data_IF_086019623945
#
_entry.id   IF_086019623945
#
_cell.length_a   1.000
_cell.length_b   1.000
_cell.length_c   1.000
_cell.angle_alpha   90.00
_cell.angle_beta   90.00
_cell.angle_gamma   90.00
#
_symmetry.space_group_name_H-M   'P 1'
#
loop_
_entity.id
_entity.type
_entity.pdbx_description
1 polymer ?
#
# COMPACT_ATOMS: atom_id res chain seq x y z
N UNK A 1 -8.41 -3.71 -11.02
CA UNK A 1 -7.29 -3.63 -11.79
C UNK A 1 -6.77 -5.00 -12.35
N UNK A 2 -7.67 -5.70 -12.91
CA UNK A 2 -7.76 -6.89 -13.97
C UNK A 2 -7.39 -5.96 -15.41
N UNK A 3 -7.76 -4.58 -15.46
CA UNK A 3 -7.79 -3.80 -16.60
C UNK A 3 -6.65 -3.60 -16.81
N UNK A 4 -5.60 -3.50 -16.09
CA UNK A 4 -4.10 -2.85 -15.95
C UNK A 4 -3.25 -3.22 -16.82
N UNK A 5 -2.69 -4.64 -17.10
CA UNK A 5 -2.45 -5.43 -18.47
C UNK A 5 -3.06 -5.55 -19.90
N UNK A 6 -4.51 -5.65 -19.56
CA UNK A 6 -5.26 -5.99 -20.75
C UNK A 6 -5.34 -4.47 -21.36
N UNK A 7 -5.48 -3.22 -20.70
CA UNK A 7 -5.55 -2.25 -20.93
C UNK A 7 -4.26 -1.79 -22.05
N UNK A 8 -4.51 -0.98 -23.29
CA UNK A 8 -3.70 -0.07 -23.68
C UNK A 8 -2.03 0.23 -23.27
N UNK A 9 -0.93 0.53 -23.61
CA UNK A 9 0.08 0.55 -23.29
C UNK A 9 0.26 2.41 -22.76
N UNK A 10 -0.58 3.46 -22.93
CA UNK A 10 -0.77 4.25 -22.32
C UNK A 10 -1.54 4.08 -21.01
N UNK A 11 -2.61 3.35 -20.91
CA UNK A 11 -2.87 3.02 -19.39
C UNK A 11 -2.47 2.50 -18.27
N UNK A 12 -1.11 1.65 -18.89
CA UNK A 12 -0.31 0.70 -17.95
C UNK A 12 0.90 1.58 -17.74
N UNK A 13 1.29 2.88 -18.67
CA UNK A 13 2.32 3.73 -18.05
C UNK A 13 1.22 4.67 -17.08
N UNK A 14 0.08 5.16 -16.88
CA UNK A 14 -0.76 5.78 -16.70
C UNK A 14 -0.96 5.26 -14.58
N UNK A 15 -1.28 3.63 -14.63
CA UNK A 15 -1.01 3.19 -13.88
C UNK A 15 0.05 2.97 -12.81
N UNK A 16 0.83 3.04 -13.63
CA UNK A 16 2.81 2.75 -12.54
C UNK A 16 2.57 4.28 -12.64
N UNK A 17 2.48 5.19 -13.31
CA UNK A 17 2.28 6.63 -12.74
C UNK A 17 1.65 6.81 -11.32
N UNK A 18 0.70 6.58 -11.15
CA UNK A 18 -0.06 6.45 -10.32
C UNK A 18 -0.15 5.87 -8.79
N UNK A 19 0.60 4.74 -9.11
CA UNK A 19 1.73 3.76 -8.29
C UNK A 19 2.89 4.63 -7.36
N UNK A 20 3.82 4.92 -8.35
CA UNK A 20 4.83 6.11 -7.88
C UNK A 20 4.39 6.66 -6.81
N UNK A 21 3.32 7.79 -7.76
CA UNK A 21 2.49 8.80 -6.49
C UNK A 21 2.06 8.74 -5.62
N UNK A 22 1.09 7.40 -5.11
CA UNK A 22 0.91 6.86 -4.14
C UNK A 22 1.68 6.79 -3.17
N UNK A 23 3.33 5.81 -4.26
CA UNK A 23 4.22 5.85 -2.68
C UNK A 23 4.74 6.53 -2.57
N UNK A 24 4.97 7.81 -2.91
CA UNK A 24 5.33 9.18 -2.82
C UNK A 24 4.87 9.95 -1.94
N UNK A 25 3.24 9.80 -1.55
CA UNK A 25 2.38 10.49 -1.31
C UNK A 25 2.29 9.62 0.29
N UNK A 26 2.54 8.17 0.36
CA UNK A 26 2.13 7.88 1.67
C UNK A 26 3.77 7.96 2.45
N UNK A 27 4.54 7.94 2.07
CA UNK A 27 6.00 8.39 2.73
C UNK A 27 5.91 9.29 2.82
N UNK A 28 5.79 9.95 1.90
CA UNK A 28 5.76 11.94 2.55
C UNK A 28 4.77 11.93 4.16
N UNK A 29 3.40 11.49 3.75
CA UNK A 29 2.77 11.40 5.30
C UNK A 29 3.11 10.83 6.45
N UNK A 30 3.72 9.86 6.06
CA UNK A 30 4.13 8.91 7.25
C UNK A 30 5.61 9.57 7.79
N UNK A 31 6.41 10.63 7.01
CA UNK A 31 7.61 11.20 7.38
C UNK A 31 6.98 12.62 8.47
N UNK A 32 5.70 13.25 7.87
CA UNK A 32 5.01 14.32 8.70
C UNK A 32 4.35 13.81 9.90
N UNK A 33 3.92 12.34 10.00
CA UNK A 33 3.52 11.82 11.31
C UNK A 33 4.66 11.09 12.63
N UNK A 34 5.48 10.90 11.34
CA UNK A 34 7.37 11.03 12.61
C UNK A 34 7.43 12.04 13.06
N UNK A 35 7.79 13.50 12.55
CA UNK A 35 8.02 14.30 12.36
C UNK A 35 7.33 15.51 13.07
N UNK A 36 6.09 15.50 13.30
CA UNK A 36 5.39 16.64 13.78
C UNK A 36 4.20 16.12 15.04
N UNK A 37 4.85 14.60 15.65
CA UNK A 37 3.68 14.09 16.98
C UNK A 37 3.63 15.35 18.38
N UNK A 38 2.90 15.26 18.83
CA UNK A 38 1.97 14.26 19.06
C UNK A 38 0.57 14.68 18.24
N UNK A 39 0.19 14.21 17.22
CA UNK A 39 -1.35 14.15 16.92
C UNK A 39 -2.41 13.04 17.50
N UNK A 40 -3.44 13.97 17.64
CA UNK A 40 -4.65 12.91 19.06
C UNK A 40 -5.30 12.07 17.90
N UNK A 41 -5.90 11.10 18.33
CA UNK A 41 -6.60 10.56 17.31
C UNK A 41 -7.88 10.71 16.77
N UNK A 42 -8.66 11.59 17.19
CA UNK A 42 -9.46 12.69 16.40
C UNK A 42 -9.02 13.07 15.26
N UNK A 43 -7.58 13.70 14.77
CA UNK A 43 -7.27 14.19 13.87
C UNK A 43 -6.86 13.50 12.69
N UNK A 44 -7.10 11.86 12.70
CA UNK A 44 -6.71 11.05 11.71
C UNK A 44 -8.42 11.12 11.20
N UNK A 45 -9.25 10.93 11.76
CA UNK A 45 -10.29 11.10 11.19
C UNK A 45 -10.94 12.85 10.42
N UNK A 46 -10.07 13.57 10.24
CA UNK A 46 -10.88 15.19 9.98
C UNK A 46 -10.90 15.14 8.68
N UNK A 47 -12.20 15.73 8.17
CA UNK A 47 -12.20 16.44 6.48
C UNK A 47 -11.23 16.66 5.85
N UNK A 48 -10.36 17.71 6.65
CA UNK A 48 -8.97 18.23 6.44
C UNK A 48 -8.03 17.53 5.93
N UNK A 49 -7.67 16.00 6.77
CA UNK A 49 -7.32 14.71 6.47
C UNK A 49 -7.28 13.99 4.82
N UNK A 50 -8.31 14.18 4.62
CA UNK A 50 -9.29 13.58 3.34
C UNK A 50 -9.21 14.35 2.38
N UNK A 51 -9.58 15.56 2.47
CA UNK A 51 -9.40 16.41 1.25
C UNK A 51 -7.59 16.65 1.14
N UNK A 52 -6.51 16.91 2.20
CA UNK A 52 -5.64 16.71 1.47
C UNK A 52 -4.88 15.96 1.22
N UNK A 53 -5.22 14.37 1.38
CA UNK A 53 -4.73 13.31 1.03
C UNK A 53 -5.34 13.33 -0.61
N UNK A 54 -6.66 13.29 -0.33
CA UNK A 54 -6.71 13.40 -2.02
C UNK A 54 -6.07 14.62 -2.75
N UNK A 55 -5.83 15.97 -2.42
CA UNK A 55 -5.29 16.80 -3.17
C UNK A 55 -3.22 16.42 -3.33
N UNK A 56 -2.72 15.65 -2.72
CA UNK A 56 -2.03 14.86 -2.61
C UNK A 56 -1.69 14.03 -3.62
N UNK A 57 -2.91 13.22 -3.96
CA UNK A 57 -3.30 11.77 -4.41
C UNK A 57 -2.70 12.40 -6.19
N UNK A 58 -3.59 13.70 -6.07
CA UNK A 58 -4.12 13.74 -7.77
C UNK A 58 -3.41 15.23 -7.77
N UNK A 59 -2.41 15.64 -7.57
CA UNK A 59 -2.04 16.78 -7.10
C UNK A 59 -1.22 17.24 -8.77
N UNK A 60 -0.80 16.15 -9.91
CA UNK A 60 -0.70 16.03 -11.18
C UNK A 60 -2.01 15.94 -12.61
N UNK A 61 -3.15 15.50 -11.40
CA UNK A 61 -4.35 15.15 -12.17
C UNK A 61 -4.83 16.58 -13.07
N UNK A 62 -5.01 17.63 -12.27
CA UNK A 62 -5.26 18.92 -12.76
C UNK A 62 -5.16 19.50 -13.95
N UNK A 63 -4.49 19.04 -14.47
CA UNK A 63 -4.04 19.59 -16.09
C UNK A 63 -4.23 18.53 -17.26
N UNK A 64 -4.79 17.69 -16.79
CA UNK A 64 -5.16 16.52 -18.11
C UNK A 64 -6.08 15.82 -17.83
N UNK A 65 -6.41 15.56 -16.47
CA UNK A 65 -7.12 13.92 -16.05
C UNK A 65 -8.55 14.48 -16.04
N UNK A 66 -9.69 13.81 -16.94
CA UNK A 66 -11.20 14.01 -17.24
C UNK A 66 -11.62 12.65 -16.52
N UNK A 67 -12.38 13.17 -15.76
CA UNK A 67 -13.65 12.53 -15.25
C UNK A 67 -14.47 11.14 -16.13
N UNK A 68 -14.89 10.64 -15.79
CA UNK A 68 -16.16 10.05 -16.83
C UNK A 68 -16.73 10.37 -17.27
N UNK A 69 -17.09 11.87 -16.84
CA UNK A 69 -18.27 12.32 -17.06
C UNK A 69 -18.04 13.95 -18.09
N UNK A 70 -16.41 14.08 -18.38
CA UNK A 70 -15.58 14.59 -19.24
C UNK A 70 -15.46 15.92 -18.59
N UNK A 71 -15.81 15.90 -17.22
CA UNK A 71 -15.41 17.50 -16.12
C UNK A 71 -13.55 17.00 -15.45
N UNK A 72 -12.91 17.62 -15.63
CA UNK A 72 -11.75 18.15 -14.65
C UNK A 72 -12.05 17.79 -13.24
N UNK A 73 -10.84 16.55 -12.69
CA UNK A 73 -10.70 16.45 -11.67
C UNK A 73 -10.31 17.84 -10.75
N UNK A 74 -11.26 18.60 -9.20
CA UNK A 74 -10.73 18.85 -8.80
C UNK A 74 -10.16 18.35 -7.52
N UNK A 75 -8.47 18.47 -7.48
CA UNK A 75 -7.99 17.46 -6.33
C UNK A 75 -7.95 18.21 -5.01
N UNK A 76 -8.76 17.28 -4.32
CA UNK A 76 -8.80 17.88 -2.71
C UNK A 76 -10.25 18.73 -2.42
N UNK A 77 -10.81 18.95 -3.37
CA UNK A 77 -12.37 19.80 -3.66
C UNK A 77 -13.05 18.34 -2.96
N UNK A 78 -13.75 18.45 -2.08
CA UNK A 78 -15.61 17.72 -1.81
C UNK A 78 -16.43 17.79 -2.38
N UNK A 79 -17.20 16.98 -3.03
CA UNK A 79 -18.44 17.65 -3.82
C UNK A 79 -19.58 18.36 -3.41
N UNK A 80 -18.93 18.24 -1.99
CA UNK A 80 -19.95 19.55 -1.80
C UNK A 80 -20.32 21.03 -2.23
N UNK A 81 -18.75 21.45 -2.09
CA UNK A 81 -18.25 22.71 -2.89
C UNK A 81 -18.84 22.56 -4.27
N UNK A 82 -18.62 21.41 -5.17
CA UNK A 82 -19.14 21.42 -6.68
C UNK A 82 -20.53 21.05 -6.69
N UNK A 83 -21.57 20.77 -5.76
CA UNK A 83 -22.49 19.87 -5.73
C UNK A 83 -22.64 19.01 -6.76
N UNK A 84 -21.94 18.22 -7.01
CA UNK A 84 -21.92 16.71 -7.96
C UNK A 84 -22.30 15.24 -6.92
N UNK A 85 -23.54 14.85 -7.49
CA UNK A 85 -23.63 13.47 -6.86
C UNK A 85 -23.33 13.01 -7.83
N UNK A 86 -23.01 11.61 -6.97
CA UNK A 86 -22.10 10.31 -8.20
C UNK A 86 -22.74 9.09 -7.18
N UNK A 87 -22.82 8.31 -8.48
CA UNK A 87 -23.31 7.04 -8.29
C UNK A 87 -21.86 5.72 -8.50
N UNK A 88 -22.23 4.86 -7.79
CA UNK A 88 -20.84 4.31 -7.39
C UNK A 88 -21.13 2.31 -7.84
N UNK A 89 -21.30 2.32 -8.89
CA UNK A 89 -21.52 0.70 -9.12
C UNK A 89 -23.15 0.42 -8.73
N UNK A 90 -23.78 -0.09 -8.16
CA UNK A 90 -25.31 -0.29 -7.98
C UNK A 90 -25.76 0.99 -6.52
N UNK A 91 -24.27 1.52 -5.84
CA UNK A 91 -24.89 2.66 -4.65
C UNK A 91 -24.96 4.05 -5.18
N UNK A 92 -26.01 4.14 -4.80
CA UNK A 92 -26.36 6.06 -4.75
C UNK A 92 -25.83 6.72 -3.73
N UNK A 93 -24.15 7.41 -3.70
CA UNK A 93 -23.82 8.05 -2.90
C UNK A 93 -24.59 8.82 -2.10
N UNK A 94 -24.74 9.65 -0.85
CA UNK A 94 -25.12 10.25 -0.32
C UNK A 94 -25.23 11.68 -0.84
N UNK A 95 -26.19 12.68 -0.73
CA UNK A 95 -26.48 14.15 -1.54
C UNK A 95 -25.27 14.50 -1.36
N UNK A 96 -24.54 15.32 -2.45
CA UNK A 96 -23.41 16.44 -1.83
C UNK A 96 -23.60 16.74 -1.24
N UNK A 97 -24.79 18.00 -0.17
CA UNK A 97 -24.67 18.78 0.61
C UNK A 97 -24.27 18.42 1.78
N UNK A 98 -24.59 16.62 2.33
CA UNK A 98 -24.44 16.14 3.16
C UNK A 98 -23.30 15.88 3.62
N UNK A 99 -22.22 15.89 2.63
CA UNK A 99 -20.64 15.18 2.62
C UNK A 99 -19.89 16.08 3.78
N UNK A 100 -20.06 17.38 3.86
CA UNK A 100 -19.42 17.49 5.36
C UNK A 100 -19.59 17.57 6.18
N UNK A 101 -21.34 17.49 6.85
CA UNK A 101 -21.82 17.25 8.01
C UNK A 101 -21.72 15.57 8.53
N UNK A 102 -21.73 14.77 7.36
CA UNK A 102 -21.30 13.26 7.37
C UNK A 102 -19.67 12.83 7.96
N UNK A 103 -18.79 13.72 7.33
CA UNK A 103 -17.41 13.50 7.52
C UNK A 103 -17.13 14.56 8.73
N UNK A 104 -17.91 15.20 9.31
CA UNK A 104 -17.84 15.72 10.68
C UNK A 104 -18.33 14.60 11.61
N UNK A 105 -19.65 13.83 11.44
CA UNK A 105 -19.95 13.07 12.30
C UNK A 105 -18.97 12.32 12.18
N UNK A 106 -18.54 11.53 11.26
CA UNK A 106 -17.42 10.54 11.19
C UNK A 106 -16.33 10.81 11.91
N UNK A 107 -16.00 11.88 12.38
CA UNK A 107 -14.49 12.40 13.39
C UNK A 107 -14.63 12.14 14.35
N UNK A 108 -16.15 13.20 14.66
CA UNK A 108 -16.67 12.97 16.24
C UNK A 108 -17.23 11.62 16.73
N UNK A 109 -17.46 10.58 15.89
CA UNK A 109 -17.85 9.61 16.40
C UNK A 109 -16.50 8.51 16.83
N UNK A 110 -15.73 8.26 15.56
CA UNK A 110 -14.40 7.14 15.43
C UNK A 110 -13.39 7.87 16.42
N UNK A 111 -13.44 9.44 16.55
CA UNK A 111 -11.59 10.06 16.87
C UNK A 111 -12.13 10.18 18.09
N UNK A 112 -13.47 9.88 19.41
CA UNK A 112 -13.31 10.21 20.63
C UNK A 112 -12.73 8.62 21.58
N UNK A 113 -12.21 7.77 20.61
CA UNK A 113 -11.94 6.40 20.96
C UNK A 113 -10.38 6.56 21.53
N UNK A 114 -10.42 6.38 23.03
CA UNK A 114 -9.27 5.91 24.20
C UNK A 114 -8.47 4.45 23.66
N UNK A 115 -9.25 3.48 23.79
CA UNK A 115 -8.84 2.06 24.16
C UNK A 115 -8.11 1.57 22.48
N UNK A 116 -7.07 1.15 22.23
CA UNK A 116 -6.00 0.99 21.14
C UNK A 116 -6.69 0.10 20.43
N UNK A 117 -7.59 -1.06 20.94
CA UNK A 117 -8.67 -2.08 20.48
C UNK A 117 -9.65 -1.59 19.76
N UNK A 118 -10.26 -0.98 20.01
CA UNK A 118 -11.20 0.03 19.95
C UNK A 118 -11.34 1.37 18.34
N UNK A 119 -10.21 2.03 18.60
CA UNK A 119 -9.26 2.70 17.72
C UNK A 119 -8.87 1.52 16.47
N UNK A 120 -8.54 0.44 16.54
CA UNK A 120 -8.10 -0.19 15.45
C UNK A 120 -9.34 -0.73 14.41
N UNK A 121 -10.44 -1.08 15.43
CA UNK A 121 -12.10 -1.16 15.16
C UNK A 121 -12.06 0.10 14.43
N UNK A 122 -12.02 1.50 14.88
CA UNK A 122 -12.55 2.51 14.24
C UNK A 122 -11.88 2.65 13.02
N UNK A 123 -10.75 2.39 12.76
CA UNK A 123 -10.18 2.97 11.79
C UNK A 123 -10.29 2.32 10.48
N UNK A 124 -10.82 0.56 10.48
CA UNK A 124 -11.11 -0.15 9.38
C UNK A 124 -12.76 -0.42 9.48
N UNK A 125 -13.38 0.19 10.16
CA UNK A 125 -15.06 0.49 10.52
C UNK A 125 -14.91 1.95 9.58
N UNK A 126 -14.25 2.94 9.96
CA UNK A 126 -14.37 4.33 9.00
C UNK A 126 -14.06 3.91 7.43
N UNK A 127 -12.49 3.43 7.38
CA UNK A 127 -12.73 2.80 5.85
C UNK A 127 -13.63 2.39 4.96
N UNK A 128 -15.11 1.64 5.42
CA UNK A 128 -16.06 1.64 4.43
C UNK A 128 -17.23 3.09 4.57
N UNK A 129 -17.33 3.73 6.25
CA UNK A 129 -18.06 4.68 5.94
C UNK A 129 -17.35 6.03 4.99
N UNK A 130 -16.04 5.78 5.21
CA UNK A 130 -15.73 7.08 4.05
C UNK A 130 -16.08 6.43 2.69
N UNK A 131 -15.52 5.29 2.57
CA UNK A 131 -15.72 4.72 1.30
C UNK A 131 -17.56 5.05 0.49
N UNK A 132 -18.26 4.93 1.46
CA UNK A 132 -19.86 4.65 1.66
C UNK A 132 -20.22 6.29 1.31
N UNK A 133 -19.72 7.18 1.97
CA UNK A 133 -20.04 8.75 2.05
C UNK A 133 -19.58 8.99 0.70
N UNK A 134 -18.43 8.66 0.29
CA UNK A 134 -17.99 8.74 -1.41
C UNK A 134 -17.81 10.58 -1.70
N UNK A 135 -17.00 11.44 -0.93
CA UNK A 135 -16.88 12.64 -0.37
C UNK A 135 -16.00 13.46 -1.67
N UNK A 136 -15.54 12.92 -2.82
CA UNK A 136 -15.14 13.05 -4.00
C UNK A 136 -15.84 12.57 -5.43
N UNK A 137 -15.45 13.42 -6.41
CA UNK A 137 -15.96 12.98 -7.27
C UNK A 137 -14.99 11.81 -8.28
N UNK A 138 -14.03 11.70 -7.80
CA UNK A 138 -13.28 9.65 -8.19
C UNK A 138 -12.25 10.39 -7.33
N UNK A 139 -11.27 8.58 -7.23
CA UNK A 139 -10.63 8.51 -5.94
C UNK A 139 -10.56 8.53 -4.48
N UNK A 140 -11.86 7.79 -4.15
CA UNK A 140 -12.53 7.77 -2.80
C UNK A 140 -11.81 6.35 -2.44
N UNK A 141 -11.68 5.35 -3.30
CA UNK A 141 -11.08 4.13 -2.79
C UNK A 141 -9.41 4.10 -2.59
N UNK A 142 -8.65 4.74 -3.24
CA UNK A 142 -7.11 5.33 -2.99
C UNK A 142 -6.98 5.93 -1.71
N UNK A 143 -8.07 7.53 -1.46
CA UNK A 143 -8.21 8.38 -0.55
C UNK A 143 -8.19 7.18 0.99
N UNK A 144 -9.44 6.29 0.95
CA UNK A 144 -9.71 5.37 1.71
C UNK A 144 -8.42 4.75 2.32
N UNK A 145 -7.88 3.64 1.24
CA UNK A 145 -7.07 2.69 1.59
C UNK A 145 -5.80 4.20 2.66
N UNK A 146 -5.28 5.09 1.94
CA UNK A 146 -4.09 5.81 2.78
C UNK A 146 -4.63 6.05 3.66
N UNK A 147 -5.61 6.86 3.57
CA UNK A 147 -6.40 7.24 5.39
C UNK A 147 -5.79 6.22 6.14
N UNK A 148 -6.68 4.59 5.79
CA UNK A 148 -6.42 3.43 7.01
C UNK A 148 -5.10 3.18 7.24
N UNK A 149 -4.29 3.59 5.80
CA UNK A 149 -3.08 3.20 6.75
C UNK A 149 -2.30 4.22 7.45
N UNK A 150 -2.64 5.65 7.09
CA UNK A 150 -2.26 6.17 8.23
C UNK A 150 -2.89 6.25 9.81
N UNK A 151 -3.96 5.58 9.94
CA UNK A 151 -4.38 5.04 10.95
C UNK A 151 -3.58 4.08 11.38
N UNK A 152 -3.80 3.19 10.76
CA UNK A 152 -2.69 1.99 11.18
C UNK A 152 -1.40 2.15 11.28
N UNK A 153 -0.69 3.67 10.53
CA UNK A 153 0.50 3.94 11.14
C UNK A 153 0.79 5.13 12.96
N UNK A 154 -0.56 5.71 13.16
CA UNK A 154 -0.88 6.29 14.14
C UNK A 154 -0.61 5.61 15.28
N UNK A 155 -1.19 4.13 14.80
CA UNK A 155 -1.42 3.30 16.30
C UNK A 155 -0.39 2.57 16.29
N UNK A 156 0.88 2.53 15.98
CA UNK A 156 2.17 1.96 15.88
C UNK A 156 2.10 0.47 15.27
N UNK A 157 1.54 0.64 14.60
CA UNK A 157 1.07 -1.27 13.92
C UNK A 157 2.12 -1.17 12.95
N UNK A 158 3.05 -0.22 12.56
CA UNK A 158 4.07 -0.60 11.27
C UNK A 158 3.56 -0.90 10.40
N UNK A 159 2.57 -0.70 9.36
CA UNK A 159 1.64 -0.83 8.23
C UNK A 159 2.52 -1.27 6.72
N UNK A 160 3.66 -0.60 6.98
CA UNK A 160 4.94 -0.33 5.94
C UNK A 160 5.60 -1.74 6.21
N UNK A 161 5.54 -2.59 6.93
CA UNK A 161 5.79 -3.61 7.10
C UNK A 161 4.97 -4.83 6.87
N UNK A 162 3.79 -4.75 6.70
CA UNK A 162 2.59 -5.82 5.89
C UNK A 162 1.53 -4.82 5.75
N UNK A 163 1.32 -4.79 4.66
CA UNK A 163 0.59 -4.27 3.84
C UNK A 163 -1.19 -4.44 3.80
N UNK A 164 -1.71 -4.00 4.41
CA UNK A 164 -3.49 -3.96 4.35
C UNK A 164 -4.11 -3.95 2.59
N UNK A 165 -3.53 -3.16 2.27
CA UNK A 165 -3.43 -2.87 0.64
C UNK A 165 -3.22 -3.54 -0.08
N UNK A 166 -1.96 -4.34 0.16
CA UNK A 166 -1.52 -5.82 -0.90
C UNK A 166 -2.67 -7.04 -0.47
N UNK A 167 -3.12 -7.14 0.91
CA UNK A 167 -3.93 -8.42 1.14
C UNK A 167 -5.71 -7.91 0.09
N UNK A 168 -6.17 -6.69 0.85
CA UNK A 168 -7.45 -6.22 -0.09
C UNK A 168 -7.04 -6.71 -1.92
N UNK A 169 -5.94 -6.26 -2.07
CA UNK A 169 -5.66 -6.20 -3.49
C UNK A 169 -5.52 -7.62 -4.09
N UNK A 170 -5.01 -8.74 -3.46
CA UNK A 170 -5.00 -10.12 -3.43
C UNK A 170 -6.47 -11.19 -3.44
N UNK A 171 -7.32 -10.38 -2.48
CA UNK A 171 -8.46 -10.44 -2.12
C UNK A 171 -9.84 -9.88 -3.05
N UNK A 172 -9.52 -9.47 -4.04
CA UNK A 172 -10.14 -8.21 -4.33
C UNK A 172 -11.78 -8.36 -4.68
N UNK A 173 -12.17 -9.64 -5.28
CA UNK A 173 -13.38 -9.77 -4.94
C UNK A 173 -14.02 -9.88 -4.17
N UNK A 174 -13.78 -10.65 -3.09
CA UNK A 174 -14.25 -10.95 -1.74
C UNK A 174 -14.24 -9.23 -0.56
N UNK A 175 -13.16 -8.45 -1.18
CA UNK A 175 -13.44 -7.18 -0.54
C UNK A 175 -13.92 -6.38 -1.00
N UNK A 176 -14.42 -6.31 -2.40
CA UNK A 176 -15.47 -5.84 -2.93
C UNK A 176 -16.75 -6.31 -2.39
N UNK A 177 -17.00 -7.69 -2.75
CA UNK A 177 -18.42 -8.09 -2.39
C UNK A 177 -18.40 -7.70 -0.88
N UNK A 178 -17.89 -8.10 0.45
CA UNK A 178 -18.19 -7.61 1.15
C UNK A 178 -18.64 -6.03 1.94
N UNK A 179 -17.84 -4.92 1.14
CA UNK A 179 -18.02 -3.86 1.17
C UNK A 179 -19.69 -3.57 0.07
N UNK A 180 -20.02 -4.23 -0.45
CA UNK A 180 -21.58 -3.88 -1.52
C UNK A 180 -22.25 -4.66 0.11
N UNK A 181 -21.87 -5.78 0.27
CA UNK A 181 -22.77 -6.11 1.19
C UNK A 181 -23.08 -5.24 2.59
N UNK A 182 -21.73 -4.35 2.98
CA UNK A 182 -22.33 -3.44 4.15
C UNK A 182 -23.24 -2.40 3.89
N UNK A 183 -23.24 -1.95 2.26
CA UNK A 183 -23.68 -0.96 1.91
C UNK A 183 -25.54 -1.61 1.41
N UNK A 184 -26.05 -2.81 1.57
CA UNK A 184 -27.41 -3.31 2.16
C UNK A 184 -27.74 -2.09 3.46
N UNK A 185 -29.57 -2.19 2.97
CA UNK A 185 -30.45 -1.67 3.76
C UNK A 185 -30.21 -2.64 5.10
N UNK A 186 -30.77 -2.20 6.05
CA UNK A 186 -30.93 -2.89 7.55
C UNK A 186 -32.14 -4.01 7.21
N UNK A 187 -31.84 -5.17 7.53
CA UNK A 187 -32.18 -6.33 7.62
C UNK A 187 -33.08 -6.78 8.77
N UNK A 188 -34.19 -5.61 8.43
CA UNK A 188 -34.80 -6.50 10.02
C UNK A 188 -34.76 -6.01 11.26
N UNK A 189 -35.52 -6.00 12.18
CA UNK A 189 -35.35 -5.06 13.55
C UNK A 189 -33.71 -5.60 14.73
N UNK A 190 -33.52 -6.54 14.64
CA UNK A 190 -31.86 -7.32 14.97
C UNK A 190 -31.14 -6.32 14.34
N UNK A 191 -30.80 -6.10 13.18
CA UNK A 191 -29.79 -5.35 12.53
C UNK A 191 -29.73 -3.92 12.69
N UNK A 192 -29.64 -3.94 14.41
CA UNK A 192 -29.14 -2.35 14.44
C UNK A 192 -30.11 -0.97 14.09
N UNK A 193 -29.60 0.39 14.50
CA UNK A 193 -30.63 1.26 14.49
C UNK A 193 -30.72 1.86 13.12
N UNK A 194 -29.69 1.58 12.23
CA UNK A 194 -28.82 2.92 11.36
C UNK A 194 -30.10 2.36 10.22
N UNK A 195 -29.57 3.06 8.79
CA UNK A 195 -30.77 2.65 7.60
C UNK A 195 -29.62 1.33 6.85
N UNK A 196 -28.45 1.40 7.52
CA UNK A 196 -27.72 0.32 6.77
C UNK A 196 -27.41 -1.01 7.76
N UNK A 197 -27.14 -2.32 6.59
CA UNK A 197 -27.03 -3.14 7.89
C UNK A 197 -26.01 -3.61 9.05
N UNK A 198 -25.88 -3.54 10.25
CA UNK A 198 -25.10 -3.60 11.54
C UNK A 198 -24.47 -4.96 11.24
N UNK A 199 -24.95 -6.16 10.71
CA UNK A 199 -24.26 -7.18 10.35
C UNK A 199 -24.08 -7.45 9.87
N UNK A 200 -24.04 -6.96 8.67
CA UNK A 200 -22.77 -6.95 7.07
C UNK A 200 -21.86 -6.07 7.50
N UNK A 201 -22.07 -4.89 8.13
CA UNK A 201 -20.97 -3.86 9.03
C UNK A 201 -19.75 -4.74 9.34
N UNK A 202 -20.29 -5.32 10.40
CA UNK A 202 -19.48 -6.27 11.09
C UNK A 202 -18.42 -7.33 10.34
N UNK A 203 -19.30 -7.96 9.68
CA UNK A 203 -18.97 -9.06 8.51
C UNK A 203 -17.45 -8.27 7.94
N UNK A 204 -17.81 -7.19 7.08
CA UNK A 204 -16.53 -6.40 6.62
C UNK A 204 -15.62 -6.33 7.34
N UNK A 205 -15.87 -5.59 8.92
CA UNK A 205 -14.48 -5.35 10.06
C UNK A 205 -14.09 -6.42 9.86
N UNK A 206 -14.76 -8.09 10.11
CA UNK A 206 -13.81 -9.03 10.63
C UNK A 206 -12.91 -9.20 9.05
N UNK A 207 -13.72 -9.48 8.04
CA UNK A 207 -12.51 -9.20 6.84
C UNK A 207 -11.53 -8.26 6.70
N UNK A 208 -11.69 -7.56 7.14
CA UNK A 208 -10.27 -6.23 7.08
C UNK A 208 -9.41 -6.70 8.24
N UNK A 209 -9.69 -7.66 9.59
CA UNK A 209 -8.97 -8.08 10.17
C UNK A 209 -8.76 -8.99 10.22
N UNK A 210 -9.00 -10.18 9.33
CA UNK A 210 -8.25 -11.21 9.19
C UNK A 210 -7.40 -11.19 7.84
N UNK A 211 -7.61 -10.03 7.04
CA UNK A 211 -6.54 -9.69 6.15
C UNK A 211 -5.36 -8.91 7.07
N UNK A 212 -5.56 -8.18 7.52
CA UNK A 212 -4.36 -7.48 8.15
C UNK A 212 -3.54 -8.93 8.80
N UNK A 213 -4.44 -10.24 9.84
CA UNK A 213 -3.56 -11.23 10.05
C UNK A 213 -2.89 -11.92 8.84
N UNK A 214 -3.64 -12.21 7.78
CA UNK A 214 -2.92 -12.78 6.69
C UNK A 214 -1.70 -11.91 6.60
N UNK A 215 -1.76 -10.80 6.41
CA UNK A 215 -0.51 -9.88 5.81
C UNK A 215 0.91 -9.83 6.76
N UNK A 216 0.57 -9.67 8.41
CA UNK A 216 1.42 -10.15 8.97
C UNK A 216 1.65 -11.07 9.08
N UNK A 217 1.37 -12.65 9.15
CA UNK A 217 1.62 -14.13 8.90
C UNK A 217 2.54 -14.20 7.62
N UNK A 218 2.16 -13.65 6.15
CA UNK A 218 2.77 -13.64 5.27
C UNK A 218 4.03 -13.02 5.68
N UNK A 219 4.01 -11.68 6.19
CA UNK A 219 5.57 -11.21 6.39
C UNK A 219 6.69 -11.38 7.02
N UNK A 220 5.77 -12.13 8.56
CA UNK A 220 6.95 -12.64 9.46
C UNK A 220 6.98 -13.77 8.85
N UNK A 221 6.69 -15.45 7.84
CA UNK A 221 7.27 -15.61 7.06
C UNK A 221 8.45 -15.13 5.83
N UNK A 222 7.93 -14.00 4.93
CA UNK A 222 8.57 -13.78 4.11
C UNK A 222 10.42 -13.36 4.50
N UNK A 223 9.87 -12.58 5.73
CA UNK A 223 11.45 -11.91 5.88
C UNK A 223 12.35 -12.85 7.37
N UNK A 224 11.36 -14.27 7.43
CA UNK A 224 12.57 -15.10 8.46
C UNK A 224 13.50 -15.29 7.78
N UNK A 225 14.49 -15.00 8.73
CA UNK A 225 15.82 -15.51 7.87
C UNK A 225 16.40 -16.67 7.78
N UNK A 226 16.15 -17.88 7.73
CA UNK A 226 16.27 -19.20 7.75
C UNK A 226 15.94 -19.52 6.31
N UNK A 227 14.42 -18.93 6.16
CA UNK A 227 13.69 -18.85 5.19
C UNK A 227 14.44 -18.08 3.89
N UNK A 228 14.48 -16.84 3.94
CA UNK A 228 15.32 -16.32 3.69
C UNK A 228 16.44 -16.37 2.60
N UNK A 229 17.38 -16.74 3.34
CA UNK A 229 18.32 -17.36 2.97
C UNK A 229 18.29 -18.42 1.98
N UNK A 230 17.28 -19.29 2.29
CA UNK A 230 17.55 -20.73 1.21
C UNK A 230 16.54 -20.24 0.07
N UNK A 231 15.94 -18.96 0.20
CA UNK A 231 15.36 -18.28 -1.21
C UNK A 231 16.38 -17.67 -2.28
N UNK A 232 17.45 -17.19 -1.50
CA UNK A 232 18.22 -16.67 -1.97
C UNK A 232 19.02 -17.23 -2.68
N UNK A 233 19.54 -18.52 -1.75
CA UNK A 233 20.45 -19.39 -1.97
C UNK A 233 19.42 -20.36 -3.69
N UNK A 234 18.56 -20.58 -3.48
CA UNK A 234 17.69 -20.97 -4.36
C UNK A 234 17.82 -20.33 -5.70
N UNK A 235 17.61 -18.99 -5.60
CA UNK A 235 17.38 -17.96 -6.70
C UNK A 235 18.85 -18.05 -7.45
N UNK A 236 19.85 -17.97 -6.76
CA UNK A 236 21.15 -18.03 -6.99
C UNK A 236 22.12 -19.05 -7.93
N UNK A 237 21.31 -20.17 -7.99
CA UNK A 237 21.31 -21.67 -8.15
C UNK A 237 20.73 -21.46 -9.44
N UNK A 238 19.36 -21.24 -9.77
CA UNK A 238 18.16 -21.71 -10.46
C UNK A 238 17.69 -20.27 -11.85
N UNK A 239 18.13 -19.36 -11.06
CA UNK A 239 17.44 -17.51 -11.40
C UNK A 239 18.18 -18.03 -13.05
N UNK A 240 17.81 -18.32 -14.28
CA UNK A 240 18.39 -18.10 -15.61
C UNK A 240 18.67 -16.66 -16.16
N UNK A 241 18.35 -15.42 -15.60
CA UNK A 241 18.87 -14.02 -15.03
C UNK A 241 20.38 -14.41 -14.90
N UNK A 242 20.35 -14.75 -13.94
CA UNK A 242 22.04 -14.86 -13.24
C UNK A 242 22.80 -15.97 -13.36
N UNK A 243 22.42 -16.87 -14.14
CA UNK A 243 23.12 -17.86 -14.76
C UNK A 243 23.88 -16.90 -16.59
N UNK A 244 22.96 -16.48 -16.69
CA UNK A 244 23.49 -15.88 -18.44
C UNK A 244 24.10 -14.47 -17.87
N UNK A 245 23.89 -14.22 -16.81
CA UNK A 245 25.06 -12.61 -16.57
C UNK A 245 26.14 -13.14 -15.93
N UNK A 246 26.31 -14.46 -15.86
CA UNK A 246 27.55 -15.32 -15.01
C UNK A 246 27.90 -14.92 -13.78
N UNK A 247 26.94 -14.63 -13.06
CA UNK A 247 26.88 -14.21 -11.64
C UNK A 247 26.90 -15.55 -10.71
N UNK A 248 27.84 -15.94 -10.44
CA UNK A 248 28.02 -17.37 -9.38
C UNK A 248 27.33 -17.38 -8.27
N UNK A 249 26.62 -18.50 -8.21
CA UNK A 249 26.02 -18.93 -6.79
C UNK A 249 26.64 -18.45 -5.80
N UNK A 250 28.03 -18.88 -5.16
CA UNK A 250 29.03 -18.59 -4.18
C UNK A 250 29.40 -17.30 -3.96
N UNK A 251 27.72 -16.38 -4.51
CA UNK A 251 27.75 -14.62 -4.42
C UNK A 251 26.57 -14.64 -3.15
N UNK A 252 25.34 -15.93 -3.34
CA UNK A 252 24.57 -15.45 -2.85
C UNK A 252 24.55 -14.69 -1.03
N UNK A 253 26.09 -15.71 -0.55
CA UNK A 253 25.63 -15.18 1.11
C UNK A 253 25.99 -13.65 1.23
N UNK A 254 26.36 -13.16 0.28
CA UNK A 254 27.26 -11.89 -0.06
C UNK A 254 25.61 -10.98 0.42
N UNK A 255 24.44 -11.58 -0.34
CA UNK A 255 22.92 -10.56 -0.90
C UNK A 255 22.10 -10.85 0.36
N UNK A 256 22.34 -12.48 1.02
CA UNK A 256 21.71 -12.57 2.11
C UNK A 256 22.54 -11.36 3.31
N UNK A 257 23.35 -11.53 3.49
CA UNK A 257 24.41 -10.68 4.36
C UNK A 257 23.78 -8.82 4.36
N UNK A 258 23.72 -8.46 2.76
CA UNK A 258 23.17 -7.37 2.78
C UNK A 258 22.08 -6.85 2.53
N UNK A 259 21.02 -8.28 2.36
CA UNK A 259 19.66 -7.78 2.84
C UNK A 259 19.50 -7.42 4.34
N UNK A 260 20.21 -8.53 5.16
CA UNK A 260 19.81 -8.53 6.27
C UNK A 260 20.42 -7.49 7.24
N UNK A 261 21.51 -6.87 6.69
CA UNK A 261 22.13 -5.79 7.48
C UNK A 261 21.70 -4.28 6.81
N UNK A 262 21.24 -4.11 5.91
CA UNK A 262 20.43 -3.03 5.07
C UNK A 262 21.83 -2.26 4.03
N UNK A 263 22.57 -2.77 4.71
CA UNK A 263 23.96 -1.66 4.27
C UNK A 263 25.32 -2.65 4.59
N UNK A 264 26.34 -2.60 3.21
CA UNK A 264 27.42 -3.12 3.77
C UNK A 264 28.80 -2.15 3.10
N UNK A 265 29.95 -2.05 3.95
CA UNK A 265 30.78 -1.84 3.66
C UNK A 265 31.18 -2.63 2.30
N UNK A 266 32.02 -1.63 0.93
CA UNK A 266 32.02 -2.49 -0.10
C UNK A 266 33.17 -3.35 -0.36
N UNK A 267 34.26 -2.85 0.72
CA UNK A 267 35.23 -3.92 0.95
C UNK A 267 34.74 -5.46 1.93
N UNK A 268 34.03 -5.09 2.33
CA UNK A 268 33.37 -6.37 3.15
C UNK A 268 32.48 -7.34 2.44
N UNK A 269 32.28 -7.15 1.25
CA UNK A 269 31.14 -7.87 0.26
C UNK A 269 32.49 -9.09 -0.48
N UNK A 270 33.68 -8.88 -0.79
CA UNK A 270 34.49 -9.80 -0.78
C UNK A 270 34.48 -10.79 0.19
N UNK A 271 34.32 -10.65 1.48
CA UNK A 271 34.35 -11.32 2.48
C UNK A 271 33.20 -12.63 2.25
N UNK A 272 32.44 -12.08 2.20
CA UNK A 272 31.17 -12.91 1.89
C UNK A 272 30.89 -13.98 0.65
N UNK A 273 31.71 -13.55 -0.40
CA UNK A 273 31.53 -13.92 -1.58
C UNK A 273 33.31 -14.81 -1.91
N UNK A 274 33.13 -15.09 -1.06
CA UNK A 274 34.81 -16.34 -0.79
C UNK A 274 36.05 -16.22 -2.30
N UNK A 275 35.60 -15.04 -3.20
CA UNK A 275 36.34 -15.02 -4.49
C UNK A 275 38.01 -14.06 -3.99
N UNK A 276 38.44 -14.36 -4.93
CA UNK A 276 40.17 -13.40 -4.97
C UNK A 276 39.86 -11.74 -4.94
N UNK A 277 40.30 -11.26 -4.95
CA UNK A 277 40.43 -10.03 -4.92
C UNK A 277 39.69 -8.99 -5.91
N UNK A 278 40.68 -9.85 -7.01
CA UNK A 278 40.12 -8.81 -8.55
C UNK A 278 38.53 -9.68 -8.94
N UNK A 279 38.45 -11.00 -9.10
CA UNK A 279 37.09 -11.51 -8.91
C UNK A 279 36.04 -11.36 -8.44
N UNK A 280 36.58 -10.60 -6.91
CA UNK A 280 35.31 -9.66 -6.21
C UNK A 280 34.77 -8.79 -6.52
N UNK A 281 35.94 -8.11 -7.36
CA UNK A 281 35.39 -6.74 -8.01
C UNK A 281 34.60 -6.69 -9.24
N UNK A 282 34.61 -7.65 -9.79
CA UNK A 282 34.46 -7.94 -11.05
C UNK A 282 32.94 -8.56 -10.71
N UNK A 283 32.82 -9.65 -10.05
CA UNK A 283 31.10 -9.84 -9.16
C UNK A 283 30.60 -8.78 -8.88
N UNK A 284 31.01 -8.21 -7.96
CA UNK A 284 30.17 -6.64 -7.42
C UNK A 284 29.78 -6.05 -8.76
N UNK A 285 30.61 -5.91 -9.82
CA UNK A 285 30.18 -5.05 -10.43
C UNK A 285 29.06 -5.88 -11.83
N UNK A 286 28.89 -6.88 -11.75
CA UNK A 286 27.74 -7.50 -12.39
C UNK A 286 26.58 -7.63 -11.42
N UNK A 287 26.68 -7.95 -10.25
CA UNK A 287 25.44 -8.07 -9.27
C UNK A 287 25.02 -6.11 -9.13
N UNK A 288 25.53 -5.18 -9.13
CA UNK A 288 25.22 -4.12 -9.44
C UNK A 288 24.77 -3.60 -10.71
N UNK A 289 25.19 -4.34 -12.10
CA UNK A 289 24.25 -4.05 -13.34
C UNK A 289 22.97 -4.70 -13.40
N UNK A 290 23.23 -5.77 -12.48
CA UNK A 290 21.63 -6.36 -12.64
C UNK A 290 20.79 -5.74 -11.49
N UNK A 291 21.12 -5.23 -10.94
CA UNK A 291 20.69 -4.10 -9.61
C UNK A 291 20.38 -5.17 -8.45
N UNK A 292 20.95 -6.26 -8.07
CA UNK A 292 20.73 -6.90 -6.35
C UNK A 292 21.72 -5.88 -5.76
N UNK A 293 22.33 -4.95 -6.32
CA UNK A 293 23.49 -4.10 -4.96
C UNK A 293 23.56 -3.00 -6.13
N UNK A 294 23.18 -2.20 -5.00
CA UNK A 294 22.67 -0.45 -5.08
C UNK A 294 24.01 0.23 -4.69
N UNK A 295 24.20 1.15 -5.52
CA UNK A 295 25.60 2.29 -5.21
C UNK A 295 25.34 3.44 -5.57
N UNK A 296 25.13 4.32 -4.56
CA UNK A 296 24.78 5.78 -4.61
C UNK A 296 25.74 6.88 -5.84
N UNK A 297 26.86 6.34 -5.86
CA UNK A 297 27.78 6.69 -7.00
C UNK A 297 28.45 5.69 -7.34
N UNK A 298 29.48 5.73 -8.57
CA UNK A 298 30.36 4.36 -9.12
C UNK A 298 31.46 4.07 -7.67
N UNK A 299 31.70 5.42 -7.14
CA UNK A 299 32.90 5.26 -6.30
C UNK A 299 32.40 4.73 -4.37
N UNK A 300 31.55 4.64 -4.47
CA UNK A 300 30.39 4.87 -3.11
C UNK A 300 31.25 3.67 -2.25
N UNK A 301 31.31 4.03 -1.02
CA UNK A 301 32.00 2.63 0.13
C UNK A 301 30.77 2.42 0.62
N UNK A 302 29.44 2.35 0.51
CA UNK A 302 29.01 1.48 1.25
C UNK A 302 28.29 1.09 0.05
N UNK A 303 27.63 0.20 -0.19
CA UNK A 303 26.67 -0.46 -0.73
C UNK A 303 24.95 -0.83 -0.35
N UNK A 304 23.78 -0.89 -0.91
CA UNK A 304 22.66 -1.03 -0.44
C UNK A 304 21.98 -2.34 -1.14
N UNK A 305 21.29 -3.12 -0.72
CA UNK A 305 20.33 -4.10 -1.15
C UNK A 305 19.34 -3.74 -2.59
N UNK A 306 20.08 -4.13 -3.47
CA UNK A 306 19.22 -3.99 -4.83
C UNK A 306 17.93 -4.54 -4.90
N UNK A 307 16.72 -4.73 -4.70
CA UNK A 307 15.51 -5.82 -4.66
C UNK A 307 14.75 -5.18 -6.13
N UNK A 308 15.15 -5.38 -7.58
CA UNK A 308 14.55 -5.63 -8.65
C UNK A 308 13.60 -6.93 -8.99
N UNK A 309 12.60 -5.66 -9.30
CA UNK A 309 10.94 -6.60 -9.27
C UNK A 309 11.12 -8.41 -9.64
N UNK A 310 12.13 -9.06 -10.61
CA UNK A 310 12.24 -10.08 -10.91
C UNK A 310 13.30 -11.08 -9.84
N UNK A 311 14.10 -10.51 -8.67
CA UNK A 311 14.70 -11.02 -8.14
C UNK A 311 13.76 -11.22 -6.59
N UNK A 312 13.17 -9.88 -6.43
CA UNK A 312 12.12 -9.61 -5.26
C UNK A 312 10.87 -11.26 -5.34
N UNK A 313 10.75 -11.05 -6.48
CA UNK A 313 9.78 -12.90 -7.11
C UNK A 313 10.32 -13.78 -6.70
N UNK A 314 11.12 -14.03 -6.81
CA UNK A 314 11.82 -15.22 -6.52
C UNK A 314 12.11 -15.93 -4.73
N UNK A 315 12.46 -14.48 -4.13
CA UNK A 315 12.91 -14.68 -2.72
C UNK A 315 11.99 -14.07 -1.62
N UNK A 316 10.63 -13.34 -2.26
CA UNK A 316 9.20 -13.14 -1.53
C UNK A 316 8.33 -13.43 -2.43
N UNK A 317 7.78 -14.93 -2.21
CA UNK A 317 6.79 -15.81 -3.35
C UNK A 317 5.33 -14.41 -2.76
N UNK A 318 4.94 -14.44 -3.49
CA UNK A 318 3.43 -14.12 -3.80
C UNK A 318 3.33 -12.80 -3.48
N UNK A 319 4.63 -11.73 -3.41
CA UNK A 319 4.79 -10.61 -3.14
C UNK A 319 3.87 -9.70 -3.42
N UNK A 320 3.45 -10.19 -5.33
CA UNK A 320 2.80 -9.59 -6.07
C UNK A 320 2.01 -10.44 -7.10
N UNK A 321 0.70 -10.62 -7.15
CA UNK A 321 0.14 -11.60 -8.16
C UNK A 321 1.27 -12.13 -9.42
N UNK A 322 1.31 -12.73 -9.60
CA UNK A 322 2.73 -13.43 -10.49
C UNK A 322 0.93 -13.20 -11.77
N UNK A 323 0.82 -12.27 -12.57
CA UNK A 323 0.05 -12.71 -13.64
C UNK A 323 0.42 -13.43 -14.82
N UNK A 324 0.31 -14.27 -14.75
CA UNK A 324 0.34 -15.37 -16.31
C UNK A 324 -0.13 -14.67 -17.30
#
# INVERSE_FOLDING_TARGET
MQRAQAAPVKYRKQLKNLAVEQMAVQALFERALRQRAPFAWGDMFAPELVSTTHKRLFRGASDTERLSDGSIMQPGILRSGTGQNVVVGNHDAPHASAVDGMLQHLQAGFGRQTDPRRQLISALAYHHRLAWVHPFADGNGRVARLVTHLQLVSLGLKPTLWSLSRGLARQHQSYYSVLTMADRRREGDLDGRGQLSQRRYFEFIEFMLQVCHDQVDYMTAAVNPSQLRERVIRAFRYNEKLQQQGIRPESAPAIVALITQGSLPRNEIKTFTGLSSRLAIDELSRLVKVGLVESRTPKSRIVTPGLPAWFAQDIFPDLHRRFQ
#
